data_IF_396900446096
#
_entry.id   IF_396900446096
#
_cell.length_a   1.000
_cell.length_b   1.000
_cell.length_c   1.000
_cell.angle_alpha   90.00
_cell.angle_beta   90.00
_cell.angle_gamma   90.00
#
_symmetry.space_group_name_H-M   'P 1'
#
loop_
_entity.id
_entity.type
_entity.pdbx_description
1 polymer ?
#
# COMPACT_ATOMS: atom_id res chain seq x y z
N UNK A 1 17.79 -16.14 2.54
CA UNK A 1 17.91 -14.64 2.03
C UNK A 1 16.37 -14.36 2.75
N UNK A 2 15.84 -13.28 3.47
CA UNK A 2 14.98 -12.69 3.92
C UNK A 2 15.02 -11.90 3.68
N UNK A 3 13.31 -11.26 2.68
CA UNK A 3 12.87 -10.13 1.98
C UNK A 3 12.14 -9.25 3.08
N UNK A 4 12.16 -7.98 3.50
CA UNK A 4 11.71 -7.33 4.14
C UNK A 4 11.49 -5.92 3.64
N UNK A 5 9.44 -5.77 3.80
CA UNK A 5 9.07 -4.46 2.95
C UNK A 5 8.50 -3.83 4.14
N UNK A 6 8.45 -2.28 3.99
CA UNK A 6 7.84 -1.50 4.80
C UNK A 6 6.45 -0.72 3.96
N UNK A 7 5.57 -0.97 4.36
CA UNK A 7 4.66 0.09 3.84
C UNK A 7 4.52 1.25 4.11
N UNK A 8 5.22 2.32 3.01
CA UNK A 8 5.57 3.51 3.97
C UNK A 8 4.06 4.89 3.35
N UNK A 9 3.90 4.50 1.81
CA UNK A 9 2.72 5.71 1.23
C UNK A 9 3.23 6.85 1.44
N UNK A 10 3.67 7.67 2.06
CA UNK A 10 3.84 9.15 1.75
C UNK A 10 5.42 9.21 2.81
N UNK A 11 5.86 10.52 2.17
CA UNK A 11 6.75 10.94 2.62
C UNK A 11 6.82 12.16 3.77
N UNK A 12 5.31 12.63 3.77
CA UNK A 12 5.06 13.65 4.50
C UNK A 12 4.19 13.09 6.19
N UNK A 13 4.45 13.34 7.01
CA UNK A 13 4.19 12.84 8.30
C UNK A 13 2.85 12.61 8.81
N UNK A 14 2.40 13.72 8.23
CA UNK A 14 0.70 14.24 8.52
C UNK A 14 -0.35 12.88 7.40
N UNK A 15 0.45 13.29 6.26
CA UNK A 15 -0.43 11.90 5.48
C UNK A 15 -0.12 10.78 5.77
N UNK A 16 1.28 10.28 6.60
CA UNK A 16 1.25 9.19 6.88
C UNK A 16 0.49 8.53 7.97
N UNK A 17 0.36 9.51 8.85
CA UNK A 17 -0.77 9.55 10.40
C UNK A 17 -1.95 9.11 9.81
N UNK A 18 -2.80 9.76 8.63
CA UNK A 18 -3.97 9.80 8.03
C UNK A 18 -4.54 8.74 7.67
N UNK A 19 -3.00 7.63 6.76
CA UNK A 19 -2.73 6.98 5.70
C UNK A 19 -2.65 5.30 6.53
N UNK A 20 -2.26 5.69 7.65
CA UNK A 20 -1.95 4.31 8.67
C UNK A 20 -2.21 4.41 9.78
N UNK A 21 -3.36 5.03 10.36
CA UNK A 21 -3.78 5.17 11.60
C UNK A 21 -3.78 4.52 12.98
N UNK A 22 -2.45 3.97 13.09
CA UNK A 22 -1.90 3.08 13.77
C UNK A 22 -0.74 3.21 14.46
N UNK A 23 0.21 2.68 15.53
CA UNK A 23 1.50 2.81 15.73
C UNK A 23 2.50 2.33 14.46
N UNK A 24 3.43 2.71 14.22
CA UNK A 24 4.24 2.53 13.03
C UNK A 24 5.27 3.63 13.25
N UNK A 25 6.47 2.98 12.55
CA UNK A 25 7.95 4.01 12.92
C UNK A 25 7.83 4.68 11.66
N UNK A 26 8.68 5.83 12.56
CA UNK A 26 9.34 7.02 11.86
C UNK A 26 10.10 6.41 10.62
N UNK A 27 10.48 7.67 9.62
CA UNK A 27 11.25 6.85 8.49
C UNK A 27 12.46 6.74 9.12
N UNK A 28 12.75 7.85 9.43
CA UNK A 28 14.32 7.57 10.44
C UNK A 28 14.38 6.23 11.31
N UNK A 29 13.31 5.79 12.23
CA UNK A 29 13.69 4.54 12.70
C UNK A 29 13.82 3.62 11.83
N UNK A 30 12.81 3.56 10.24
CA UNK A 30 12.59 2.74 9.60
C UNK A 30 14.62 2.50 8.92
N UNK A 31 15.09 3.47 8.52
CA UNK A 31 16.26 3.86 7.70
C UNK A 31 17.69 3.27 8.82
N UNK A 32 17.44 3.55 10.39
CA UNK A 32 18.10 3.14 10.95
C UNK A 32 18.14 1.39 11.37
N UNK A 33 16.56 0.59 11.54
CA UNK A 33 16.89 -0.63 11.49
C UNK A 33 17.28 -1.40 10.33
N UNK A 34 17.03 -0.81 9.26
CA UNK A 34 17.07 -1.41 7.83
C UNK A 34 19.20 -1.11 7.77
N UNK A 35 19.45 0.13 8.64
CA UNK A 35 21.54 -0.02 8.15
C UNK A 35 22.20 -0.82 8.77
N UNK A 36 21.19 -1.83 10.29
CA UNK A 36 22.42 -3.33 10.38
C UNK A 36 21.22 -4.31 9.96
N UNK A 37 19.90 -4.21 9.75
CA UNK A 37 19.37 -5.39 8.90
C UNK A 37 20.25 -6.03 7.78
N UNK A 38 20.21 -5.10 6.50
CA UNK A 38 20.47 -5.07 5.15
C UNK A 38 22.44 -5.70 5.44
N UNK A 39 22.24 -6.54 5.19
CA UNK A 39 24.22 -7.08 5.10
C UNK A 39 24.54 -7.52 3.61
N UNK A 40 25.37 -7.41 3.11
CA UNK A 40 26.14 -7.66 2.00
C UNK A 40 25.98 -8.80 0.94
N UNK A 41 24.95 -9.60 1.54
CA UNK A 41 24.48 -10.77 0.81
C UNK A 41 22.78 -10.92 0.86
N UNK A 42 22.08 -9.76 1.64
CA UNK A 42 20.75 -9.65 1.71
C UNK A 42 20.37 -9.24 0.87
N UNK A 43 19.18 -8.83 0.43
CA UNK A 43 18.13 -8.42 -0.70
C UNK A 43 18.05 -6.70 0.22
N UNK A 44 17.70 -5.69 -0.82
CA UNK A 44 17.59 -4.47 -0.84
C UNK A 44 16.11 -4.43 0.04
N UNK A 45 16.15 -3.72 1.40
CA UNK A 45 14.92 -3.49 1.94
C UNK A 45 14.01 -2.73 0.80
N UNK A 46 12.69 -3.07 0.92
CA UNK A 46 11.55 -2.26 -0.08
C UNK A 46 10.63 -1.34 0.32
N UNK A 47 10.97 -0.23 0.22
CA UNK A 47 9.92 1.08 1.00
C UNK A 47 8.92 0.76 -0.29
N UNK A 48 7.47 0.30 0.13
CA UNK A 48 6.38 0.41 -0.58
C UNK A 48 5.50 2.01 -0.89
N UNK A 49 5.62 2.15 -1.62
CA UNK A 49 4.47 3.71 -1.83
C UNK A 49 3.61 3.16 -3.01
N UNK A 50 2.05 3.10 -2.11
CA UNK A 50 1.01 2.36 -2.98
C UNK A 50 0.44 4.48 -3.15
N UNK A 51 0.58 4.70 -4.53
CA UNK A 51 0.54 6.54 -4.97
C UNK A 51 -0.85 6.42 -5.50
N UNK A 52 -1.54 7.56 -4.66
CA UNK A 52 -2.81 7.90 -5.19
C UNK A 52 -2.26 9.43 -5.63
N UNK A 53 -3.32 10.27 -6.78
CA UNK A 53 -2.69 11.63 -7.14
C UNK A 53 -2.55 12.48 -5.89
N UNK A 54 -3.18 12.28 -4.57
CA UNK A 54 -3.09 13.48 -3.82
C UNK A 54 -1.91 13.03 -2.61
N UNK A 55 -1.18 12.30 -3.41
CA UNK A 55 0.77 11.44 -2.36
C UNK A 55 1.52 12.41 -2.44
N UNK A 56 1.73 13.01 -1.02
CA UNK A 56 3.05 13.87 -0.91
C UNK A 56 4.11 13.11 -0.66
N UNK A 57 4.64 12.60 -1.39
CA UNK A 57 6.24 12.24 -1.75
C UNK A 57 7.13 12.78 -2.12
N UNK A 58 7.96 13.22 -1.68
CA UNK A 58 9.65 13.82 -1.79
C UNK A 58 10.58 13.34 -1.79
N UNK A 59 11.34 13.13 -3.12
CA UNK A 59 12.56 12.70 -3.21
C UNK A 59 13.40 12.70 -2.35
N UNK A 60 13.95 14.19 -2.09
CA UNK A 60 14.78 14.93 -1.25
C UNK A 60 14.80 14.30 0.31
N UNK A 61 13.52 13.69 0.67
CA UNK A 61 13.09 13.31 1.78
C UNK A 61 13.75 11.73 1.55
N UNK A 62 13.65 10.79 0.95
CA UNK A 62 14.00 9.95 0.72
C UNK A 62 15.11 9.50 0.25
N UNK A 63 16.00 10.31 -0.19
CA UNK A 63 17.42 10.56 -0.65
C UNK A 63 17.98 10.82 0.94
N UNK A 64 17.00 11.91 1.60
CA UNK A 64 18.17 12.17 2.98
C UNK A 64 18.11 11.30 3.81
N UNK A 65 17.06 10.17 3.71
CA UNK A 65 16.83 8.98 4.86
C UNK A 65 17.29 7.60 4.40
N UNK A 66 17.12 7.69 3.34
CA UNK A 66 17.15 5.75 2.99
C UNK A 66 18.91 5.81 2.18
N UNK A 67 19.66 4.58 2.33
CA UNK A 67 20.71 4.43 1.81
C UNK A 67 19.98 3.42 0.37
N UNK A 68 20.61 4.19 -0.80
CA UNK A 68 20.15 3.45 -2.13
C UNK A 68 20.98 1.96 -2.13
N UNK A 69 21.89 1.79 -1.40
CA UNK A 69 22.43 0.72 -1.36
C UNK A 69 21.99 -0.78 -0.28
N UNK A 70 21.00 -0.26 0.72
CA UNK A 70 20.34 -1.11 1.28
C UNK A 70 18.72 -1.08 1.28
N UNK A 71 18.22 0.00 -0.07
CA UNK A 71 16.85 0.18 0.38
C UNK A 71 16.62 0.47 -0.99
N UNK A 72 15.42 -0.76 -1.93
CA UNK A 72 14.82 0.23 -2.98
C UNK A 72 13.46 0.59 -2.70
N UNK A 73 12.87 1.24 -4.28
CA UNK A 73 12.09 2.08 -3.56
C UNK A 73 10.54 1.18 -4.82
N UNK A 74 9.55 0.50 -4.38
CA UNK A 74 8.50 -0.04 -4.98
C UNK A 74 7.73 0.95 -5.17
N UNK A 75 6.93 1.26 -6.37
CA UNK A 75 5.63 2.05 -6.08
C UNK A 75 4.63 1.09 -7.07
N UNK A 76 3.18 0.86 -6.15
CA UNK A 76 2.13 0.73 -6.86
C UNK A 76 0.90 1.47 -7.12
N UNK A 77 -0.14 1.31 -7.96
CA UNK A 77 -1.53 2.17 -8.00
C UNK A 77 -1.59 2.08 -6.38
N UNK A 78 -2.90 2.20 -5.99
CA UNK A 78 -3.93 2.32 -4.86
C UNK A 78 -4.57 1.75 -5.55
N UNK A 79 -5.27 0.44 -4.66
CA UNK A 79 -6.08 -0.46 -5.34
C UNK A 79 -7.27 0.01 -4.76
N UNK A 80 -8.61 -0.68 -6.07
CA UNK A 80 -9.27 0.16 -5.60
C UNK A 80 -10.38 -0.81 -4.69
N UNK A 81 -10.12 -0.66 -3.15
CA UNK A 81 -10.67 -1.29 -2.11
C UNK A 81 -11.59 0.00 -1.28
N UNK A 82 -13.02 -1.05 -0.59
CA UNK A 82 -14.26 -0.05 0.11
C UNK A 82 -13.39 1.32 0.77
N UNK A 83 -12.71 1.30 1.71
CA UNK A 83 -11.30 2.33 2.19
C UNK A 83 -11.59 3.77 0.88
N UNK A 84 -10.56 3.07 0.31
CA UNK A 84 -9.63 4.00 -1.16
C UNK A 84 -10.98 4.64 -1.36
N UNK A 85 -11.99 3.45 -1.99
CA UNK A 85 -13.11 4.26 -2.35
C UNK A 85 -14.12 5.37 -1.57
N UNK A 86 -14.12 4.73 -0.60
CA UNK A 86 -14.98 5.75 0.60
C UNK A 86 -13.98 7.28 1.05
N UNK A 87 -12.68 7.21 0.29
CA UNK A 87 -12.17 8.12 0.83
C UNK A 87 -11.98 8.98 -0.17
N UNK A 88 -12.48 8.51 -1.64
CA UNK A 88 -12.19 9.01 -3.23
C UNK A 88 -10.65 8.91 -3.84
N UNK A 89 -9.97 8.10 -3.17
CA UNK A 89 -8.38 8.16 -3.69
C UNK A 89 -8.28 7.69 -4.98
N UNK A 90 -7.81 8.77 -5.81
CA UNK A 90 -7.41 8.04 -7.38
C UNK A 90 -5.88 7.66 -7.67
N UNK A 91 -5.50 6.46 -8.25
CA UNK A 91 -4.31 6.15 -8.45
C UNK A 91 -3.21 7.35 -9.03
N UNK A 92 -2.37 7.18 -8.61
CA UNK A 92 -1.07 8.38 -9.26
C UNK A 92 -0.61 7.02 -10.66
N UNK A 93 -0.90 5.64 -10.72
CA UNK A 93 -0.62 5.20 -11.55
C UNK A 93 -1.49 4.17 -12.37
N UNK A 94 -1.18 4.34 -13.57
CA UNK A 94 -1.80 4.51 -14.78
C UNK A 94 -1.61 2.69 -15.08
N UNK A 95 -2.38 1.98 -15.76
CA UNK A 95 -2.09 0.74 -16.14
C UNK A 95 -0.94 0.13 -16.61
N UNK A 96 -0.21 1.11 -17.62
CA UNK A 96 1.27 1.07 -18.25
C UNK A 96 1.72 1.33 -17.39
N UNK A 97 2.18 1.43 -15.85
CA UNK A 97 3.24 2.32 -14.94
C UNK A 97 3.46 3.37 -15.15
N UNK A 98 2.86 4.21 -16.13
CA UNK A 98 2.87 6.05 -16.42
C UNK A 98 2.36 6.60 -15.00
N UNK A 99 3.11 7.63 -14.63
CA UNK A 99 3.01 8.39 -13.08
C UNK A 99 2.09 9.24 -13.46
N UNK A 100 0.73 9.51 -13.13
CA UNK A 100 0.01 11.15 -13.87
C UNK A 100 0.87 12.04 -12.75
N UNK A 101 0.69 12.28 -11.53
CA UNK A 101 1.83 12.99 -10.90
C UNK A 101 2.74 12.28 -10.20
N UNK A 102 4.09 13.29 -10.33
CA UNK A 102 5.30 13.28 -10.04
C UNK A 102 5.89 12.60 -10.77
N UNK A 103 5.58 12.99 -12.20
CA UNK A 103 6.28 12.33 -13.32
C UNK A 103 8.21 12.49 -13.35
N UNK A 104 8.73 13.28 -12.79
CA UNK A 104 10.19 13.18 -12.56
C UNK A 104 10.76 12.60 -11.14
N UNK A 105 9.71 12.20 -10.41
CA UNK A 105 10.25 11.36 -9.03
C UNK A 105 11.04 9.86 -9.54
N UNK A 106 10.31 9.09 -10.43
CA UNK A 106 10.89 7.79 -11.06
C UNK A 106 12.68 8.42 -11.20
N UNK A 107 12.70 9.37 -12.16
CA UNK A 107 14.00 9.24 -12.91
C UNK A 107 14.86 9.78 -11.71
N UNK A 108 14.64 11.30 -11.21
CA UNK A 108 14.94 11.46 -9.64
C UNK A 108 15.95 10.75 -8.77
N UNK A 109 14.93 9.47 -8.41
CA UNK A 109 15.62 8.89 -7.38
C UNK A 109 16.20 7.77 -8.11
N UNK A 110 16.22 7.03 -9.58
CA UNK A 110 17.25 6.51 -9.97
C UNK A 110 18.39 7.17 -10.18
N UNK A 111 18.21 8.55 -10.30
CA UNK A 111 19.89 9.16 -10.52
C UNK A 111 20.23 9.20 -9.07
N UNK A 112 19.74 9.26 -8.13
CA UNK A 112 19.90 9.10 -6.67
C UNK A 112 20.21 7.52 -6.33
N UNK A 113 20.48 6.75 -7.56
CA UNK A 113 20.97 5.53 -7.23
C UNK A 113 20.01 4.59 -6.39
N UNK A 114 18.72 4.68 -6.21
CA UNK A 114 17.94 3.62 -5.94
C UNK A 114 17.57 3.03 -6.92
N UNK A 115 16.87 1.54 -6.73
CA UNK A 115 16.19 0.90 -7.52
C UNK A 115 14.49 0.95 -7.10
N UNK A 116 14.08 1.97 -8.21
CA UNK A 116 12.67 1.61 -8.51
C UNK A 116 11.78 0.93 -9.60
N UNK A 117 11.15 0.40 -8.80
CA UNK A 117 10.19 -0.82 -9.61
C UNK A 117 8.86 -0.33 -9.35
N UNK A 118 8.49 -0.16 -10.69
CA UNK A 118 6.61 0.33 -10.60
C UNK A 118 6.05 -0.79 -11.00
N UNK A 119 5.41 -1.30 -10.06
CA UNK A 119 4.70 -2.48 -10.17
C UNK A 119 2.75 -2.42 -10.24
N UNK A 120 2.52 -2.45 -11.16
CA UNK A 120 1.14 -2.29 -11.81
C UNK A 120 0.46 -3.98 -11.73
N UNK A 121 -0.21 -4.29 -10.54
CA UNK A 121 -1.25 -5.78 -10.23
C UNK A 121 -1.84 -5.65 -11.74
N UNK A 122 -2.14 -6.95 -12.01
CA UNK A 122 -3.45 -7.65 -12.59
C UNK A 122 -4.57 -6.88 -12.34
N UNK A 123 -5.84 -6.45 -13.44
CA UNK A 123 -6.86 -5.89 -12.96
C UNK A 123 -7.89 -6.71 -12.68
N UNK A 124 -7.35 -7.87 -13.50
CA UNK A 124 -8.09 -9.45 -13.03
C UNK A 124 -8.04 -9.72 -11.87
N UNK A 125 -7.09 -9.65 -10.43
CA UNK A 125 -7.39 -10.07 -9.24
C UNK A 125 -7.91 -8.60 -8.45
N UNK A 126 -8.31 -7.98 -9.43
CA UNK A 126 -9.14 -7.01 -8.18
C UNK A 126 -11.09 -7.47 -8.22
N UNK A 127 -11.67 -8.05 -9.69
CA UNK A 127 -12.47 -8.75 -9.13
C UNK A 127 -12.94 -10.22 -8.50
N UNK A 128 -11.96 -11.02 -8.38
CA UNK A 128 -11.78 -12.02 -7.09
C UNK A 128 -11.08 -11.67 -5.85
N UNK A 129 -10.85 -10.33 -6.08
CA UNK A 129 -10.59 -9.87 -4.37
C UNK A 129 -9.29 -10.46 -3.78
N UNK A 130 -8.28 -10.58 -4.20
CA UNK A 130 -6.83 -11.24 -4.33
C UNK A 130 -5.97 -10.10 -4.26
N UNK A 131 -6.09 -9.12 -4.94
CA UNK A 131 -5.23 -8.14 -5.26
C UNK A 131 -4.72 -7.58 -3.36
N UNK A 132 -3.22 -7.11 -3.24
CA UNK A 132 -3.38 -6.55 -1.80
C UNK A 132 -3.92 -5.55 -1.05
N UNK A 133 -4.49 -5.91 0.12
CA UNK A 133 -5.32 -4.58 0.98
C UNK A 133 -6.87 -5.09 0.25
N UNK A 134 -7.61 -6.05 -0.68
CA UNK A 134 -8.59 -6.11 -0.23
C UNK A 134 -8.89 -7.22 0.65
N UNK A 135 -10.01 -7.20 1.30
CA UNK A 135 -10.51 -8.15 2.70
C UNK A 135 -11.57 -8.88 1.98
N UNK A 136 -11.95 -9.93 1.47
CA UNK A 136 -13.22 -10.22 1.12
C UNK A 136 -14.20 -10.83 2.28
N UNK A 137 -14.00 -10.88 3.13
CA UNK A 137 -14.92 -11.33 4.31
C UNK A 137 -15.32 -9.75 5.23
N UNK A 138 -14.54 -8.45 4.79
CA UNK A 138 -15.46 -7.37 4.67
C UNK A 138 -15.99 -7.06 3.09
N UNK A 139 -16.52 -7.81 2.10
CA UNK A 139 -17.76 -7.72 1.19
C UNK A 139 -18.60 -8.56 1.56
N UNK A 140 -18.36 -10.02 1.61
CA UNK A 140 -19.22 -11.13 1.81
C UNK A 140 -20.08 -10.59 3.34
N UNK A 141 -19.65 -9.69 4.68
CA UNK A 141 -20.32 -9.75 5.76
C UNK A 141 -21.40 -8.27 5.22
N UNK A 142 -20.81 -7.69 4.78
CA UNK A 142 -21.25 -6.07 3.85
C UNK A 142 -22.30 -6.38 3.57
N UNK A 143 -23.72 -5.04 3.26
CA UNK A 143 -25.06 -5.29 2.72
C UNK A 143 -25.12 -4.88 1.38
N UNK A 144 -23.44 -3.90 1.36
CA UNK A 144 -23.11 -3.00 -0.09
C UNK A 144 -23.29 -3.61 -1.36
N UNK A 145 -24.05 -3.08 -2.25
CA UNK A 145 -23.70 -3.14 -3.99
C UNK A 145 -22.58 -3.70 -4.35
N UNK A 146 -22.49 -4.19 -5.16
CA UNK A 146 -21.40 -4.96 -5.57
C UNK A 146 -20.81 -3.96 -6.49
N UNK A 147 -19.31 -3.37 -6.27
CA UNK A 147 -18.84 -2.67 -7.14
C UNK A 147 -18.17 -3.25 -7.80
N UNK A 148 -17.86 -2.45 -9.16
CA UNK A 148 -16.90 -3.09 -10.09
C UNK A 148 -15.67 -4.07 -9.57
N UNK A 149 -15.20 -3.96 -8.59
CA UNK A 149 -14.25 -4.22 -7.56
C UNK A 149 -15.18 -5.67 -6.73
N UNK A 150 -14.78 -6.88 -6.36
CA UNK A 150 -15.32 -8.35 -6.33
C UNK A 150 -16.43 -9.06 -7.09
N UNK A 151 -16.95 -8.25 -8.17
CA UNK A 151 -17.83 -8.90 -9.21
C UNK A 151 -17.70 -9.77 -9.44
N UNK A 152 -16.81 -11.13 -9.43
CA UNK A 152 -16.93 -12.27 -8.77
C UNK A 152 -16.81 -13.38 -8.41
N UNK A 153 -16.96 -12.34 -7.02
CA UNK A 153 -17.15 -12.89 -5.32
C UNK A 153 -18.33 -12.66 -5.38
N UNK A 154 -18.98 -14.25 -5.00
CA UNK A 154 -20.42 -14.45 -4.97
C UNK A 154 -20.78 -14.43 -3.42
N UNK A 155 -21.66 -13.32 -2.90
CA UNK A 155 -21.92 -13.57 -1.32
C UNK A 155 -22.47 -15.05 -0.82
N UNK A 156 -21.64 -15.46 -0.01
CA UNK A 156 -22.36 -17.33 0.62
C UNK A 156 -23.39 -16.59 1.13
N UNK A 157 -24.87 -16.93 0.42
CA UNK A 157 -26.15 -16.92 0.88
C UNK A 157 -26.93 -17.97 1.74
N UNK A 158 -25.98 -19.08 2.32
CA UNK A 158 -26.09 -20.21 3.35
C UNK A 158 -26.40 -19.63 4.40
N UNK A 159 -27.53 -19.74 4.71
CA UNK A 159 -28.02 -19.32 6.30
C UNK A 159 -27.37 -19.67 7.52
N UNK A 160 -26.49 -20.86 7.87
CA UNK A 160 -25.75 -20.79 8.42
C UNK A 160 -24.79 -20.21 8.80
N UNK A 161 -24.01 -19.22 8.05
CA UNK A 161 -23.29 -17.79 8.28
C UNK A 161 -23.87 -16.63 8.40
N UNK A 162 -25.24 -16.53 9.03
CA UNK A 162 -26.06 -15.27 9.43
C UNK A 162 -26.49 -14.70 10.90
N UNK A 163 -25.77 -15.96 11.15
CA UNK A 163 -26.08 -16.03 12.70
C UNK A 163 -24.81 -15.62 13.95
N UNK A 164 -24.10 -14.70 13.57
CA UNK A 164 -22.27 -14.43 14.56
C UNK A 164 -22.64 -13.04 15.30
N UNK A 165 -22.36 -12.03 14.13
CA UNK A 165 -22.55 -10.75 14.62
C UNK A 165 -23.35 -9.56 14.97
N UNK A 166 -24.34 -10.37 15.96
CA UNK A 166 -24.86 -9.38 16.55
C UNK A 166 -25.07 -9.99 18.20
N UNK A 167 -23.67 -9.70 18.93
CA UNK A 167 -22.99 -9.58 19.84
C UNK A 167 -21.82 -9.44 20.47
N UNK A 168 -20.85 -8.72 20.20
CA UNK A 168 -19.76 -7.84 20.32
C UNK A 168 -19.26 -6.86 20.50
N UNK A 169 -20.42 -5.97 20.61
CA UNK A 169 -20.19 -4.43 20.93
C UNK A 169 -20.13 -3.85 22.09
N UNK A 170 -19.44 -4.80 22.96
CA UNK A 170 -18.57 -4.45 24.34
C UNK A 170 -17.33 -5.27 24.74
N UNK A 171 -16.85 -4.55 24.21
CA UNK A 171 -15.30 -4.40 25.22
C UNK A 171 -14.83 -3.07 25.00
N UNK A 172 -14.16 -2.58 26.44
CA UNK A 172 -13.38 -1.18 26.45
C UNK A 172 -12.27 -1.01 26.25
N UNK A 173 -11.43 -0.35 25.42
CA UNK A 173 -10.31 0.33 25.65
C UNK A 173 -10.33 1.50 25.58
#
# INVERSE_FOLDING_TARGET
>A
RFQLQFSIHSTDKVQRDSLIPFRKWSLEQIAEYGSGFCGTKDRKITLNFALSTESVVDHNVISATFDPEKFLIKITPVNPTYRSHEKGLKSAVEDNGTLTVHSSLLEVLREKGFDVIVSVGEPEENKIGSNCGLFIRRHLNGSMENPEMYSLVKPNIDPKYFCETQNSDQTPF
#
